data_IF_938205873363
#
_entry.id   IF_938205873363
#
_cell.length_a   1.000
_cell.length_b   1.000
_cell.length_c   1.000
_cell.angle_alpha   90.00
_cell.angle_beta   90.00
_cell.angle_gamma   90.00
#
_symmetry.space_group_name_H-M   'P 1'
#
loop_
_entity.id
_entity.type
_entity.pdbx_description
1 polymer ?
#
# COMPACT_ATOMS: atom_id res chain seq x y z
N UNK A 1 36.71 -11.04 54.55
CA UNK A 1 35.22 -11.30 54.04
C UNK A 1 34.50 -9.98 52.80
N UNK A 2 33.37 -10.20 51.91
CA UNK A 2 32.99 -9.66 51.03
C UNK A 2 33.25 -8.50 50.26
N UNK A 3 34.09 -8.60 49.30
CA UNK A 3 33.97 -7.32 48.25
C UNK A 3 32.41 -8.04 47.12
N UNK A 4 32.06 -7.40 47.19
CA UNK A 4 30.60 -7.76 46.34
C UNK A 4 30.71 -6.47 44.92
N UNK A 5 31.32 -7.12 43.58
CA UNK A 5 31.42 -6.58 42.83
C UNK A 5 30.29 -7.21 41.79
N UNK A 6 29.65 -6.52 41.22
CA UNK A 6 28.04 -6.80 40.59
C UNK A 6 28.90 -6.83 39.15
N UNK A 7 28.27 -8.37 38.97
CA UNK A 7 28.94 -8.17 37.10
C UNK A 7 27.53 -7.86 36.22
N UNK A 8 27.76 -7.34 35.74
CA UNK A 8 26.90 -6.48 34.19
C UNK A 8 27.06 -7.83 33.10
N UNK A 9 26.48 -8.93 33.00
CA UNK A 9 25.90 -9.81 31.70
C UNK A 9 24.86 -9.52 31.17
N UNK A 10 24.76 -9.07 29.66
CA UNK A 10 24.05 -9.22 28.44
C UNK A 10 22.95 -10.25 28.91
N UNK A 11 21.59 -9.72 28.74
CA UNK A 11 20.79 -10.46 28.33
C UNK A 11 19.49 -9.59 28.00
N UNK A 12 19.50 -9.95 26.54
CA UNK A 12 18.04 -10.10 25.87
C UNK A 12 17.68 -8.81 25.37
N UNK A 13 17.71 -7.92 24.69
CA UNK A 13 17.04 -6.96 23.59
C UNK A 13 16.24 -8.12 22.60
N UNK A 14 15.33 -8.07 22.64
CA UNK A 14 14.10 -9.10 22.14
C UNK A 14 12.65 -8.91 22.76
N UNK A 15 12.35 -7.33 22.80
CA UNK A 15 11.20 -7.63 23.82
C UNK A 15 10.40 -6.13 23.49
N UNK A 16 10.89 -5.23 21.68
CA UNK A 16 10.23 -3.77 21.53
C UNK A 16 9.38 -4.18 20.65
N UNK A 17 9.36 -4.85 20.21
CA UNK A 17 8.26 -4.79 18.91
C UNK A 17 7.27 -5.32 18.44
N UNK A 18 6.66 -5.18 19.78
CA UNK A 18 4.71 -5.95 20.04
C UNK A 18 4.30 -4.53 20.57
N UNK A 19 4.51 -3.55 20.80
CA UNK A 19 3.74 -2.60 21.84
C UNK A 19 3.39 -1.14 20.71
N UNK A 20 3.95 -1.13 19.64
CA UNK A 20 3.15 -0.24 18.80
C UNK A 20 1.99 -0.15 17.86
N UNK A 21 0.93 -0.60 17.86
CA UNK A 21 -0.33 -0.72 17.30
C UNK A 21 -1.23 -0.87 18.39
N UNK A 22 -1.71 -1.38 19.57
CA UNK A 22 -2.36 -1.01 20.09
C UNK A 22 -2.40 0.22 20.88
N UNK A 23 -1.14 1.69 20.88
CA UNK A 23 -1.24 2.34 21.47
C UNK A 23 -2.04 3.64 20.79
N UNK A 24 -2.08 3.37 19.61
CA UNK A 24 -2.84 4.34 19.15
C UNK A 24 -4.13 4.48 18.60
N UNK A 25 -5.50 3.50 18.93
CA UNK A 25 -6.15 3.00 19.23
C UNK A 25 -7.03 3.47 20.47
N UNK A 26 -6.16 3.33 21.71
CA UNK A 26 -6.89 3.89 23.13
C UNK A 26 -6.61 5.37 23.32
N UNK A 27 -5.61 6.04 22.18
CA UNK A 27 -5.23 7.31 22.60
C UNK A 27 -6.31 8.49 21.23
N UNK A 28 -6.98 8.01 20.43
CA UNK A 28 -7.36 8.23 19.65
C UNK A 28 -9.16 8.58 20.23
N UNK A 29 -9.89 7.80 21.18
CA UNK A 29 -10.94 7.96 21.83
C UNK A 29 -10.44 9.22 23.16
N UNK A 30 -9.17 9.50 23.49
CA UNK A 30 -9.73 10.93 24.43
C UNK A 30 -10.01 11.98 24.04
N UNK A 31 -9.16 12.08 22.66
CA UNK A 31 -8.94 13.77 22.09
C UNK A 31 -10.43 14.40 21.55
N UNK A 32 -11.41 13.47 21.22
CA UNK A 32 -12.63 13.82 20.79
C UNK A 32 -13.68 14.95 21.65
N UNK A 33 -13.15 14.75 22.86
CA UNK A 33 -14.24 15.80 24.34
C UNK A 33 -12.98 16.68 24.79
N UNK A 34 -13.29 17.62 24.52
CA UNK A 34 -12.25 19.18 25.01
C UNK A 34 -10.69 19.31 24.56
N UNK A 35 -11.01 20.67 23.79
CA UNK A 35 -11.73 22.17 24.07
C UNK A 35 -11.48 22.87 22.99
N UNK A 36 -12.35 24.11 22.72
CA UNK A 36 -12.34 25.24 22.26
C UNK A 36 -11.48 26.10 23.09
N UNK A 37 -10.19 27.00 22.61
CA UNK A 37 -10.10 28.60 22.41
C UNK A 37 -8.94 28.68 21.57
N UNK A 38 -8.90 29.72 21.00
CA UNK A 38 -8.45 30.61 19.43
C UNK A 38 -7.06 30.73 20.47
N UNK A 39 -5.52 30.92 19.86
CA UNK A 39 -5.34 32.10 19.83
C UNK A 39 -4.31 32.20 18.93
N UNK A 40 -4.20 33.48 18.21
CA UNK A 40 -3.55 34.18 16.94
C UNK A 40 -1.88 34.45 17.37
N UNK A 41 -1.34 34.03 16.44
CA UNK A 41 0.46 34.24 16.22
C UNK A 41 0.76 34.46 14.83
N UNK A 42 1.16 35.53 14.55
CA UNK A 42 1.82 36.47 13.14
C UNK A 42 3.29 35.36 13.14
N UNK A 43 3.19 35.37 12.03
CA UNK A 43 4.50 34.73 11.02
C UNK A 43 5.43 35.69 11.23
N UNK A 44 6.69 35.10 11.34
CA UNK A 44 8.10 34.95 11.21
C UNK A 44 8.29 35.62 9.84
N UNK A 45 9.49 36.54 9.66
CA UNK A 45 10.13 36.95 8.17
C UNK A 45 10.44 36.55 7.84
N UNK A 46 10.39 35.96 6.13
CA UNK A 46 11.63 35.43 5.45
C UNK A 46 12.92 35.81 5.84
N UNK A 47 14.12 35.55 5.82
CA UNK A 47 15.31 35.28 5.42
C UNK A 47 15.91 34.58 4.08
N UNK A 48 16.74 35.03 3.52
CA UNK A 48 17.42 34.56 2.32
C UNK A 48 18.06 33.44 2.45
N UNK A 49 17.90 32.43 1.46
CA UNK A 49 18.59 31.25 1.33
C UNK A 49 20.15 31.82 1.01
N UNK A 50 21.49 30.94 2.12
CA UNK A 50 22.66 30.55 1.23
C UNK A 50 22.59 29.25 0.86
N UNK A 51 22.89 29.23 -0.31
CA UNK A 51 23.54 27.78 -0.92
C UNK A 51 24.17 26.60 0.13
N UNK A 52 23.93 25.69 -0.20
CA UNK A 52 24.46 24.34 0.06
C UNK A 52 25.56 23.77 -0.48
N UNK A 53 27.10 23.90 0.12
CA UNK A 53 27.94 23.13 -0.99
C UNK A 53 27.89 21.61 -1.39
N UNK A 54 28.34 21.48 -2.90
CA UNK A 54 27.84 20.18 -3.64
C UNK A 54 28.17 18.74 -2.57
N UNK A 55 27.89 17.52 -2.55
CA UNK A 55 27.37 16.37 -1.85
C UNK A 55 28.42 15.49 -2.66
N UNK A 56 29.19 14.74 -2.41
CA UNK A 56 30.37 13.93 -2.68
C UNK A 56 29.21 12.48 -3.53
N UNK A 57 29.56 12.12 -4.68
CA UNK A 57 28.64 11.27 -5.58
C UNK A 57 28.19 10.20 -4.62
N UNK A 58 27.47 9.82 -5.15
CA UNK A 58 26.50 8.46 -4.27
C UNK A 58 27.15 6.72 -5.33
N UNK A 59 27.56 6.18 -4.67
CA UNK A 59 28.23 4.65 -5.18
C UNK A 59 27.56 4.30 -6.26
N UNK A 60 28.02 4.00 -7.28
CA UNK A 60 27.35 3.37 -8.45
C UNK A 60 27.18 2.01 -8.49
N UNK A 61 25.73 2.22 -9.63
CA UNK A 61 25.02 0.87 -9.52
C UNK A 61 26.13 -0.68 -10.15
N UNK A 62 26.11 -1.51 -9.01
CA UNK A 62 26.36 -2.99 -9.26
C UNK A 62 25.52 -3.33 -10.46
N UNK A 63 26.46 -4.72 -11.47
CA UNK A 63 26.13 -4.63 -12.67
C UNK A 63 25.12 -5.61 -12.50
N UNK A 64 23.87 -5.38 -13.88
CA UNK A 64 22.85 -6.23 -13.30
C UNK A 64 22.84 -8.12 -13.59
N UNK A 65 22.53 -8.71 -12.79
CA UNK A 65 22.48 -10.17 -12.69
C UNK A 65 21.36 -10.64 -13.59
N UNK A 66 21.18 -11.69 -14.27
CA UNK A 66 20.36 -11.62 -15.59
C UNK A 66 19.06 -12.09 -15.22
N UNK A 67 17.80 -11.50 -15.85
CA UNK A 67 16.70 -12.19 -15.37
C UNK A 67 16.47 -13.78 -15.39
N UNK A 68 16.14 -14.22 -14.36
CA UNK A 68 15.42 -15.53 -13.67
C UNK A 68 14.62 -15.86 -14.76
N UNK A 69 15.00 -17.37 -15.13
CA UNK A 69 13.63 -17.90 -16.25
C UNK A 69 12.35 -17.75 -15.61
N UNK A 70 11.68 -17.31 -16.99
CA UNK A 70 9.92 -17.30 -16.57
C UNK A 70 9.26 -18.66 -16.24
N UNK A 71 8.75 -18.77 -14.94
CA UNK A 71 8.08 -20.30 -14.82
C UNK A 71 6.82 -20.04 -16.06
N UNK A 72 6.58 -21.52 -15.98
CA UNK A 72 4.95 -21.84 -17.59
C UNK A 72 3.79 -21.48 -16.62
N UNK A 73 2.75 -21.12 -17.14
CA UNK A 73 1.92 -20.49 -16.73
C UNK A 73 0.49 -21.95 -16.03
N UNK A 74 0.86 -21.45 -14.75
CA UNK A 74 -0.43 -22.35 -13.98
C UNK A 74 -1.55 -21.45 -14.12
N UNK A 75 -3.07 -21.81 -14.25
CA UNK A 75 -3.60 -21.51 -14.92
C UNK A 75 -3.45 -20.01 -14.42
N UNK A 76 -3.85 -19.07 -14.83
CA UNK A 76 -3.87 -17.48 -14.59
C UNK A 76 -5.26 -16.80 -13.85
N UNK A 77 -5.18 -16.14 -13.14
CA UNK A 77 -6.23 -15.26 -12.19
C UNK A 77 -7.10 -14.76 -13.33
N UNK A 78 -8.50 -14.93 -13.48
CA UNK A 78 -9.55 -14.20 -13.95
C UNK A 78 -9.44 -13.30 -14.68
N UNK A 79 -8.90 -13.15 -16.26
CA UNK A 79 -9.09 -11.69 -16.75
C UNK A 79 -9.60 -10.70 -16.35
N UNK A 80 -9.35 -9.42 -16.34
CA UNK A 80 -10.74 -7.84 -16.46
C UNK A 80 -11.96 -8.78 -17.11
N UNK A 81 -13.22 -8.56 -16.59
CA UNK A 81 -14.27 -8.79 -17.08
C UNK A 81 -14.20 -7.30 -18.91
N UNK A 82 -14.16 -8.53 -19.90
CA UNK A 82 -14.27 -7.40 -21.31
C UNK A 82 -15.80 -6.84 -21.22
N UNK A 83 -15.52 -5.46 -20.62
CA UNK A 83 -16.85 -4.79 -20.87
C UNK A 83 -17.01 -3.86 -22.30
N UNK A 84 -18.14 -4.05 -23.19
CA UNK A 84 -17.95 -4.30 -24.39
C UNK A 84 -18.75 -2.53 -24.21
N UNK A 85 -18.72 -1.83 -23.31
CA UNK A 85 -19.70 -0.30 -23.66
C UNK A 85 -18.71 0.65 -24.19
N UNK A 86 -18.94 2.08 -24.48
CA UNK A 86 -18.42 2.77 -24.90
C UNK A 86 -17.72 3.72 -24.29
N UNK A 87 -16.40 3.68 -24.97
CA UNK A 87 -14.89 4.18 -24.61
C UNK A 87 -15.22 5.68 -25.17
N UNK A 88 -14.58 6.78 -23.90
CA UNK A 88 -13.97 7.70 -23.80
C UNK A 88 -12.78 8.06 -23.83
N UNK A 89 -12.10 8.90 -25.10
CA UNK A 89 -10.80 9.03 -24.69
C UNK A 89 -10.68 10.85 -24.32
N UNK A 90 -10.17 10.75 -22.76
CA UNK A 90 -10.04 12.02 -22.40
C UNK A 90 -9.60 13.46 -23.76
N UNK A 91 -10.57 14.23 -23.56
CA UNK A 91 -10.14 15.57 -24.25
C UNK A 91 -9.35 16.34 -23.16
N UNK A 92 -8.44 16.63 -22.85
CA UNK A 92 -7.51 17.44 -22.10
C UNK A 92 -7.50 18.81 -22.52
N UNK A 93 -7.99 19.28 -23.49
CA UNK A 93 -8.45 21.12 -23.38
C UNK A 93 -9.19 21.19 -23.20
N UNK A 94 -10.55 19.69 -23.12
CA UNK A 94 -11.74 20.42 -22.98
C UNK A 94 -11.97 20.80 -21.34
N UNK A 95 -10.96 20.29 -20.97
CA UNK A 95 -11.15 19.88 -19.12
C UNK A 95 -9.94 20.82 -18.60
N UNK A 96 -9.35 21.66 -19.28
CA UNK A 96 -7.91 22.18 -19.08
C UNK A 96 -7.41 21.61 -18.05
N UNK A 97 -6.98 20.17 -18.63
CA UNK A 97 -5.80 19.28 -18.03
C UNK A 97 -4.60 19.16 -18.67
N UNK A 98 -3.47 19.42 -18.02
CA UNK A 98 -2.03 19.50 -18.51
C UNK A 98 -1.40 17.67 -18.52
N UNK A 99 -1.08 17.54 -19.41
CA UNK A 99 -0.17 16.36 -19.57
C UNK A 99 1.14 15.97 -19.69
N UNK A 100 1.78 17.26 -19.91
CA UNK A 100 3.66 17.65 -19.58
C UNK A 100 3.83 17.54 -18.74
N UNK A 101 3.31 17.77 -17.19
CA UNK A 101 3.56 17.66 -15.75
C UNK A 101 3.66 19.01 -15.32
N UNK A 102 3.12 19.99 -15.66
CA UNK A 102 2.92 20.94 -15.43
C UNK A 102 0.93 21.61 -14.80
N UNK A 103 0.92 22.48 -14.08
CA UNK A 103 -0.37 22.66 -13.78
C UNK A 103 -1.25 21.82 -12.54
N UNK A 104 -0.81 21.15 -11.63
CA UNK A 104 -1.20 20.02 -10.79
C UNK A 104 -2.74 20.00 -10.77
N UNK A 105 -3.06 21.41 -9.93
CA UNK A 105 -4.54 21.95 -9.52
C UNK A 105 -5.32 21.44 -10.48
N UNK A 106 -5.07 22.72 -11.63
CA UNK A 106 -6.08 22.28 -12.52
C UNK A 106 -6.13 21.38 -13.54
N UNK A 107 -5.22 20.02 -13.57
CA UNK A 107 -4.84 18.76 -13.76
C UNK A 107 -5.97 17.89 -13.00
N UNK A 108 -5.80 18.18 -11.83
CA UNK A 108 -6.55 17.18 -10.83
C UNK A 108 -8.21 17.63 -11.24
N UNK A 109 -8.55 18.63 -11.22
CA UNK A 109 -9.76 19.38 -11.11
C UNK A 109 -10.68 18.63 -12.14
N UNK A 110 -9.42 19.09 -13.90
CA UNK A 110 -10.14 18.53 -14.75
C UNK A 110 -9.83 17.06 -15.08
N UNK A 111 -9.33 16.64 -14.45
CA UNK A 111 -9.51 14.76 -14.58
C UNK A 111 -10.91 14.21 -13.79
N UNK A 112 -11.24 14.91 -12.68
CA UNK A 112 -12.35 14.43 -11.70
C UNK A 112 -13.40 14.68 -12.62
N UNK A 113 -13.44 16.30 -13.17
CA UNK A 113 -14.91 16.57 -14.42
C UNK A 113 -14.89 15.63 -15.33
N UNK A 114 -14.12 15.28 -15.92
CA UNK A 114 -13.65 14.41 -17.02
C UNK A 114 -14.43 13.01 -16.60
N UNK A 115 -14.39 12.36 -15.48
CA UNK A 115 -14.80 11.27 -15.25
C UNK A 115 -16.14 11.43 -14.75
N UNK A 116 -16.56 12.49 -13.78
CA UNK A 116 -18.12 12.59 -13.77
C UNK A 116 -18.76 12.67 -15.20
N UNK A 117 -18.38 13.33 -15.90
CA UNK A 117 -18.81 13.97 -17.19
C UNK A 117 -18.95 12.77 -18.00
N UNK A 118 -17.89 11.93 -18.01
CA UNK A 118 -17.97 10.51 -18.53
C UNK A 118 -19.14 9.93 -18.23
N UNK A 119 -19.16 9.30 -16.61
CA UNK A 119 -19.85 8.75 -16.28
C UNK A 119 -21.73 8.94 -16.05
N UNK A 120 -21.31 10.38 -16.40
CA UNK A 120 -23.08 10.54 -16.97
C UNK A 120 -23.49 10.66 -18.11
N UNK A 121 -22.68 10.70 -18.74
CA UNK A 121 -23.04 10.03 -20.37
C UNK A 121 -22.94 8.72 -20.38
N UNK A 122 -22.71 8.02 -19.76
CA UNK A 122 -23.01 6.48 -19.83
C UNK A 122 -21.91 6.09 -20.52
N UNK A 123 -20.52 6.65 -20.38
CA UNK A 123 -19.37 5.68 -20.69
C UNK A 123 -18.66 4.49 -19.83
N UNK A 124 -18.60 3.61 -20.38
CA UNK A 124 -17.92 2.50 -19.06
C UNK A 124 -16.62 2.13 -19.18
N UNK A 125 -15.78 3.00 -20.68
CA UNK A 125 -14.44 3.21 -20.31
C UNK A 125 -13.73 4.66 -20.69
N UNK A 126 -13.09 4.96 -19.65
CA UNK A 126 -12.25 6.22 -19.60
C UNK A 126 -10.94 5.79 -20.27
N UNK A 127 -10.62 6.26 -21.48
CA UNK A 127 -8.89 6.33 -21.79
C UNK A 127 -8.34 7.45 -21.64
N UNK A 128 -6.89 7.66 -21.39
CA UNK A 128 -6.22 8.59 -21.65
C UNK A 128 -5.37 9.05 -22.87
N UNK A 129 -5.18 9.73 -23.11
CA UNK A 129 -3.72 9.80 -23.94
C UNK A 129 -2.42 9.80 -23.20
N UNK A 130 -1.56 9.55 -24.06
CA UNK A 130 -0.07 9.48 -23.21
C UNK A 130 0.73 10.40 -22.99
N UNK A 131 0.83 10.83 -21.54
CA UNK A 131 1.62 12.04 -21.49
C UNK A 131 1.82 11.56 -19.78
N UNK A 132 2.24 12.86 -19.21
CA UNK A 132 2.77 13.51 -17.71
C UNK A 132 1.71 13.75 -16.77
N UNK A 133 0.87 13.58 -15.95
CA UNK A 133 -0.27 14.28 -15.55
C UNK A 133 0.55 14.53 -14.28
N UNK A 134 0.88 15.82 -13.58
CA UNK A 134 0.83 15.98 -12.26
C UNK A 134 -0.49 16.30 -11.47
N UNK A 135 -0.13 15.54 -10.45
CA UNK A 135 -1.37 15.71 -9.58
C UNK A 135 -1.92 15.62 -8.43
N UNK A 136 -2.27 17.00 -7.57
CA UNK A 136 -2.32 17.86 -6.60
C UNK A 136 -2.87 17.07 -5.80
N UNK A 137 -2.80 16.56 -4.52
CA UNK A 137 -3.41 16.64 -3.29
C UNK A 137 -3.93 17.08 -1.99
N UNK A 138 -4.49 18.14 -1.48
CA UNK A 138 -4.10 18.63 -0.29
C UNK A 138 -5.61 17.71 0.75
N UNK A 139 -5.50 16.26 0.86
CA UNK A 139 -6.75 15.49 1.57
C UNK A 139 -5.53 15.81 3.16
N UNK A 140 -6.78 16.15 4.11
CA UNK A 140 -5.43 16.56 5.39
C UNK A 140 -5.98 15.79 6.58
N UNK A 141 -6.64 14.48 6.39
CA UNK A 141 -7.70 13.75 7.67
C UNK A 141 -7.38 12.25 6.93
N UNK A 142 -6.17 11.68 7.66
CA UNK A 142 -5.80 10.33 7.13
C UNK A 142 -7.39 9.30 7.44
N UNK A 143 -8.08 9.84 8.96
CA UNK A 143 -9.27 9.02 9.40
C UNK A 143 -10.58 9.68 8.28
N UNK A 144 -10.84 10.28 7.81
CA UNK A 144 -11.46 11.18 6.84
C UNK A 144 -11.82 10.32 5.09
N UNK A 145 -12.53 10.00 4.74
CA UNK A 145 -12.63 9.65 3.27
C UNK A 145 -11.87 10.46 2.37
N UNK A 146 -11.26 9.83 1.34
CA UNK A 146 -10.16 10.91 0.18
C UNK A 146 -11.15 11.69 -0.21
N UNK A 147 -10.82 13.45 -0.30
CA UNK A 147 -11.75 14.28 -0.71
C UNK A 147 -10.76 14.62 -1.69
N UNK A 148 -9.81 14.88 -1.98
CA UNK A 148 -8.95 15.35 -3.80
C UNK A 148 -7.68 13.86 -3.50
N UNK A 149 -7.02 14.20 -4.98
CA UNK A 149 -6.44 13.50 -5.61
C UNK A 149 -7.29 13.30 -7.35
N UNK A 150 -7.22 12.06 -7.53
CA UNK A 150 -8.26 11.56 -8.85
C UNK A 150 -9.24 10.69 -7.86
N UNK A 151 -10.26 10.54 -8.01
CA UNK A 151 -11.47 10.12 -7.25
C UNK A 151 -12.30 9.40 -8.43
N UNK A 152 -12.08 8.08 -8.41
CA UNK A 152 -12.45 7.11 -9.68
C UNK A 152 -13.68 6.85 -8.98
N UNK A 153 -15.19 6.70 -9.85
CA UNK A 153 -16.47 6.50 -9.80
C UNK A 153 -16.82 4.73 -10.23
N UNK A 154 -17.79 4.45 -9.64
CA UNK A 154 -18.75 3.28 -9.41
C UNK A 154 -18.62 3.30 -11.48
N UNK A 155 -18.32 2.07 -11.42
CA UNK A 155 -19.43 1.35 -13.03
C UNK A 155 -18.27 1.72 -14.11
N UNK A 156 -16.78 2.33 -14.39
CA UNK A 156 -15.93 2.29 -15.19
C UNK A 156 -14.70 2.00 -14.82
N UNK A 157 -13.94 1.52 -16.01
CA UNK A 157 -13.34 1.06 -16.59
C UNK A 157 -12.02 2.47 -17.29
N UNK A 158 -10.96 2.55 -16.50
CA UNK A 158 -10.15 3.85 -16.18
C UNK A 158 -9.14 2.93 -16.88
N UNK A 159 -8.55 3.16 -18.20
CA UNK A 159 -7.77 2.82 -18.89
C UNK A 159 -6.19 3.96 -18.83
N UNK A 160 -5.36 3.85 -18.35
CA UNK A 160 -4.04 5.01 -18.35
C UNK A 160 -3.49 5.16 -19.59
N UNK A 161 -3.47 3.74 -20.29
CA UNK A 161 -2.75 4.22 -21.95
C UNK A 161 -1.47 4.30 -21.84
N UNK A 162 -0.68 4.10 -21.03
CA UNK A 162 1.05 3.91 -20.29
C UNK A 162 1.40 4.90 -19.97
N UNK A 163 -0.07 6.16 -19.54
CA UNK A 163 0.32 7.38 -19.12
C UNK A 163 0.96 7.59 -17.70
N UNK A 164 1.52 8.83 -16.87
CA UNK A 164 2.47 8.49 -16.26
C UNK A 164 1.30 9.73 -14.82
N UNK A 165 1.17 9.47 -14.01
CA UNK A 165 0.35 10.61 -12.79
C UNK A 165 1.23 10.46 -11.80
N UNK A 166 1.89 11.72 -11.34
CA UNK A 166 2.83 12.26 -10.55
C UNK A 166 2.38 13.48 -9.64
N UNK A 167 2.57 12.48 -8.32
CA UNK A 167 1.90 13.53 -7.29
C UNK A 167 2.90 14.68 -7.21
N UNK A 168 2.71 15.93 -7.39
CA UNK A 168 2.92 17.04 -6.91
C UNK A 168 4.11 16.91 -6.05
N UNK A 169 5.50 17.46 -5.51
CA UNK A 169 6.02 17.86 -4.55
C UNK A 169 5.71 18.85 -3.51
N UNK A 170 5.23 17.92 -2.15
CA UNK A 170 4.51 18.57 -0.73
C UNK A 170 5.31 18.45 0.65
N UNK A 171 4.24 18.76 1.48
CA UNK A 171 4.52 18.57 3.02
C UNK A 171 3.80 17.81 3.29
N UNK A 172 2.50 17.45 3.19
CA UNK A 172 1.47 16.82 3.67
C UNK A 172 1.45 15.30 3.91
N UNK A 173 1.76 15.20 4.99
CA UNK A 173 1.46 14.07 5.72
C UNK A 173 0.71 12.58 5.43
N UNK A 174 -0.37 12.57 4.64
CA UNK A 174 -1.26 11.86 3.99
C UNK A 174 -1.15 12.52 2.47
N UNK A 175 -1.82 11.95 1.22
CA UNK A 175 -2.74 12.00 0.07
C UNK A 175 -2.91 10.31 -0.13
N UNK A 176 -4.01 10.53 -1.34
CA UNK A 176 -4.11 9.35 -2.10
C UNK A 176 -3.89 9.87 -3.22
N UNK A 177 -2.74 9.60 -3.88
CA UNK A 177 -2.77 9.69 -5.73
C UNK A 177 -4.46 9.63 -6.81
N UNK A 178 -5.05 8.02 -6.17
CA UNK A 178 -6.09 7.62 -6.75
C UNK A 178 -6.72 7.15 -5.41
N UNK A 179 -8.23 7.06 -5.44
CA UNK A 179 -8.84 6.85 -4.54
C UNK A 179 -10.22 6.36 -5.22
N UNK A 180 -10.49 5.20 -4.40
CA UNK A 180 -12.11 4.35 -5.30
C UNK A 180 -12.95 4.10 -3.95
N UNK A 181 -13.23 4.81 -3.11
CA UNK A 181 -14.15 5.03 -1.90
C UNK A 181 -15.53 4.47 -2.18
N UNK A 182 -16.34 4.09 -1.02
CA UNK A 182 -17.66 3.37 -1.64
C UNK A 182 -17.71 3.23 -2.92
N UNK A 183 -17.12 2.75 -3.76
CA UNK A 183 -17.40 2.31 -5.44
C UNK A 183 -17.30 0.98 -5.08
N UNK A 184 -18.18 0.94 -6.85
CA UNK A 184 -18.48 -0.73 -6.70
C UNK A 184 -17.80 -0.49 -8.73
N UNK A 185 -17.72 -2.20 -9.30
CA UNK A 185 -17.77 -2.16 -10.38
C UNK A 185 -16.36 -0.94 -11.30
N UNK A 186 -14.70 -1.42 -10.53
CA UNK A 186 -14.45 -0.14 -10.95
C UNK A 186 -12.61 -1.11 -11.83
N UNK A 187 -12.82 -0.35 -12.99
CA UNK A 187 -10.55 -1.16 -12.95
C UNK A 187 -10.34 -0.21 -13.23
N UNK A 188 -8.63 -0.61 -13.02
CA UNK A 188 -7.38 1.19 -13.07
C UNK A 188 -6.65 0.17 -13.84
N UNK A 189 -6.06 0.31 -14.68
CA UNK A 189 -5.17 -0.67 -15.71
C UNK A 189 -4.39 0.73 -16.80
N UNK A 190 -3.28 0.21 -17.22
CA UNK A 190 -1.87 0.37 -18.10
C UNK A 190 -1.57 1.58 -17.53
N UNK A 191 -1.09 1.90 -16.69
CA UNK A 191 -0.49 3.49 -16.45
C UNK A 191 0.91 3.34 -15.32
N UNK A 192 1.41 4.35 -15.11
CA UNK A 192 2.16 4.56 -13.92
C UNK A 192 2.29 5.62 -12.89
N UNK A 193 1.66 5.12 -11.54
CA UNK A 193 1.54 6.00 -10.53
C UNK A 193 2.82 6.22 -9.71
N UNK A 194 3.05 7.94 -9.44
CA UNK A 194 4.26 8.51 -9.02
C UNK A 194 4.14 9.25 -7.60
N UNK A 195 4.99 8.58 -6.75
CA UNK A 195 4.54 9.94 -5.42
C UNK A 195 5.86 10.68 -5.37
N UNK A 196 6.04 11.02 -4.11
CA UNK A 196 6.43 12.44 -4.23
C UNK A 196 7.77 12.22 -3.46
N UNK A 197 8.16 10.58 -3.10
CA UNK A 197 9.13 10.54 -1.82
C UNK A 197 10.25 10.49 -1.88
N UNK A 198 11.44 11.09 -2.84
CA UNK A 198 12.65 11.61 -2.79
C UNK A 198 12.44 13.55 -2.83
N UNK A 199 11.27 13.96 -3.30
CA UNK A 199 11.02 15.45 -3.56
C UNK A 199 10.42 15.86 -1.95
N UNK A 200 9.77 15.28 -1.73
CA UNK A 200 8.75 15.41 -0.40
C UNK A 200 9.48 15.79 0.71
N UNK A 201 8.82 17.14 1.34
CA UNK A 201 9.26 17.60 2.20
C UNK A 201 9.01 17.56 3.62
N UNK A 202 9.55 16.80 4.31
CA UNK A 202 9.29 15.82 5.42
C UNK A 202 9.58 16.78 6.18
N UNK A 203 8.42 16.83 7.44
CA UNK A 203 8.20 17.94 8.59
C UNK A 203 7.91 17.20 10.01
N UNK A 204 8.69 16.28 10.44
CA UNK A 204 8.04 15.49 11.47
C UNK A 204 7.22 16.74 12.69
N UNK A 205 6.07 16.10 12.86
CA UNK A 205 5.40 16.80 13.58
C UNK A 205 4.28 15.47 14.99
N UNK A 206 4.35 16.17 16.22
CA UNK A 206 4.02 15.03 16.88
C UNK A 206 2.52 14.59 16.40
N UNK A 207 1.94 14.51 15.82
CA UNK A 207 0.97 14.26 15.24
C UNK A 207 0.93 13.36 13.99
N UNK A 208 1.97 13.70 12.91
CA UNK A 208 2.62 12.63 12.11
C UNK A 208 4.12 13.15 12.37
N UNK A 209 4.50 12.07 12.57
CA UNK A 209 6.47 11.61 12.37
C UNK A 209 7.36 11.39 11.51
N UNK A 210 6.36 10.58 11.12
CA UNK A 210 6.85 9.81 9.39
C UNK A 210 6.38 10.24 8.23
N UNK A 211 4.81 10.58 7.90
CA UNK A 211 4.62 11.04 6.89
C UNK A 211 4.22 10.17 5.81
N UNK A 212 3.80 8.99 6.71
CA UNK A 212 3.72 7.73 6.10
C UNK A 212 2.18 7.28 5.48
N UNK A 213 1.51 7.97 5.52
CA UNK A 213 0.17 8.03 4.78
C UNK A 213 0.20 8.48 3.25
N UNK A 214 1.04 8.89 2.35
CA UNK A 214 0.72 9.00 0.93
C UNK A 214 0.61 7.62 0.12
N UNK A 215 -0.11 7.47 -0.65
CA UNK A 215 -0.80 6.30 -0.87
C UNK A 215 -0.41 6.42 -2.71
N UNK A 216 -0.32 5.40 -3.38
CA UNK A 216 -0.66 5.18 -4.66
C UNK A 216 -2.28 4.79 -4.84
N UNK A 217 -2.64 4.39 -4.50
CA UNK A 217 -4.08 4.00 -4.50
C UNK A 217 -4.79 3.70 -3.28
N UNK A 218 -5.62 4.22 -2.71
CA UNK A 218 -6.54 4.08 -1.93
C UNK A 218 -8.00 3.47 -2.10
N UNK A 219 -8.08 2.07 -1.82
CA UNK A 219 -8.89 1.63 -1.57
C UNK A 219 -10.36 1.18 -0.43
N UNK A 220 -11.23 2.14 -0.37
CA UNK A 220 -12.38 1.39 0.77
C UNK A 220 -13.76 1.57 0.52
N UNK A 221 -13.99 0.10 1.67
CA UNK A 221 -15.83 0.11 1.36
C UNK A 221 -16.22 -0.20 0.08
N UNK A 222 -15.63 -0.59 -0.94
CA UNK A 222 -15.48 -0.77 -2.35
C UNK A 222 -15.93 -2.24 -2.62
N UNK A 223 -16.58 -2.50 -3.89
CA UNK A 223 -17.10 -3.91 -4.19
C UNK A 223 -16.37 -4.29 -5.72
N UNK A 224 -15.84 -5.28 -6.21
CA UNK A 224 -15.20 -5.59 -7.37
C UNK A 224 -14.80 -4.41 -8.11
N UNK A 225 -13.52 -4.55 -6.95
CA UNK A 225 -12.56 -3.35 -7.83
C UNK A 225 -11.33 -3.98 -8.44
N UNK A 226 -10.44 -3.75 -9.61
CA UNK A 226 -9.42 -4.40 -10.52
C UNK A 226 -8.58 -3.62 -10.58
N UNK A 227 -7.77 -3.35 -9.93
CA UNK A 227 -6.36 -2.93 -10.50
C UNK A 227 -5.42 -3.63 -11.36
N UNK A 228 -4.72 -3.22 -12.41
CA UNK A 228 -4.08 -4.51 -13.74
C UNK A 228 -3.17 -4.02 -14.05
N UNK A 229 -2.07 -4.12 -13.72
CA UNK A 229 -1.16 -3.74 -14.99
C UNK A 229 -0.59 -2.20 -14.83
N UNK A 230 -0.37 -1.98 -13.50
CA UNK A 230 0.31 -0.61 -13.45
C UNK A 230 1.26 -0.86 -12.32
N UNK A 231 2.32 0.24 -13.02
CA UNK A 231 3.36 0.80 -11.88
C UNK A 231 3.59 1.19 -10.78
N UNK A 232 3.54 1.29 -9.50
CA UNK A 232 3.19 2.40 -8.46
C UNK A 232 4.50 2.17 -7.83
N UNK A 233 5.00 3.65 -7.70
CA UNK A 233 6.39 4.02 -7.02
C UNK A 233 6.74 4.95 -6.53
N UNK A 234 7.39 4.90 -5.70
CA UNK A 234 8.23 6.76 -5.24
C UNK A 234 6.84 6.72 -4.18
N UNK A 235 6.38 6.31 -3.49
CA UNK A 235 5.09 6.79 -2.36
C UNK A 235 5.47 6.95 -1.23
N UNK A 236 5.20 7.75 -0.23
CA UNK A 236 5.82 8.24 1.05
C UNK A 236 5.01 7.93 1.92
N UNK A 237 4.14 6.61 1.51
CA UNK A 237 3.30 5.80 2.72
C UNK A 237 3.56 4.62 1.68
N UNK A 238 2.63 3.47 1.61
CA UNK A 238 2.24 2.25 1.05
C UNK A 238 2.08 2.72 -0.72
N UNK A 239 2.14 1.69 -1.44
CA UNK A 239 1.50 1.78 -2.92
C UNK A 239 0.13 1.65 -3.02
N UNK A 240 -0.39 0.43 -2.60
CA UNK A 240 -1.91 0.21 -2.65
C UNK A 240 -2.02 0.07 -0.89
N UNK A 241 -3.33 0.51 -0.60
CA UNK A 241 -3.77 0.27 0.57
C UNK A 241 -5.57 -0.39 0.69
N UNK A 242 -5.62 -1.14 0.49
CA UNK A 242 -7.34 -1.89 1.23
C UNK A 242 -7.61 -1.67 2.59
N UNK A 243 -8.59 -0.42 2.79
CA UNK A 243 -9.05 -0.20 3.98
C UNK A 243 -10.10 -0.22 4.47
N UNK A 244 -10.96 -0.17 5.32
CA UNK A 244 -12.01 -0.10 5.92
C UNK A 244 -13.08 0.88 5.79
N UNK A 245 -14.60 0.91 5.94
CA UNK A 245 -15.15 1.88 5.76
C UNK A 245 -14.55 3.24 6.72
N UNK A 246 -14.23 4.09 6.04
CA UNK A 246 -14.60 6.02 6.77
C UNK A 246 -16.21 6.40 7.50
N UNK A 247 -16.52 5.47 6.85
CA UNK A 247 -18.25 5.79 7.09
C UNK A 247 -18.60 4.44 8.62
N UNK A 248 -19.35 5.08 9.10
CA UNK A 248 -20.16 4.24 10.25
C UNK A 248 -21.19 3.37 9.70
N UNK A 249 -21.50 2.21 9.65
CA UNK A 249 -22.66 1.66 9.17
C UNK A 249 -23.56 0.77 10.72
N UNK A 250 -24.48 0.60 10.21
CA UNK A 250 -25.27 -0.23 11.62
C UNK A 250 -25.49 -1.94 11.30
N UNK A 251 -24.74 -1.98 10.13
CA UNK A 251 -25.12 -3.64 9.31
C UNK A 251 -23.64 -4.15 9.72
N UNK A 252 -22.14 -3.21 10.41
CA UNK A 252 -21.10 -4.16 10.09
C UNK A 252 -20.47 -4.42 9.40
N UNK A 253 -20.88 -4.18 8.00
CA UNK A 253 -20.46 -4.22 6.60
C UNK A 253 -19.22 -3.41 6.16
N UNK A 254 -18.33 -3.23 6.79
CA UNK A 254 -17.18 -1.95 6.69
C UNK A 254 -15.83 -2.24 6.17
N UNK A 255 -16.06 -3.41 5.21
CA UNK A 255 -14.98 -4.08 4.22
C UNK A 255 -15.38 -3.99 2.91
N UNK A 256 -13.75 -3.74 2.01
CA UNK A 256 -13.81 -3.99 0.98
C UNK A 256 -14.07 -5.39 0.41
N UNK A 257 -15.02 -5.89 -1.16
CA UNK A 257 -14.87 -6.72 -1.41
C UNK A 257 -14.73 -7.62 -3.06
N UNK A 258 -14.21 -8.37 -3.05
CA UNK A 258 -13.73 -9.28 -4.58
C UNK A 258 -12.52 -7.68 -5.26
N UNK A 259 -11.49 -7.37 -4.16
CA UNK A 259 -10.62 -6.38 -4.64
C UNK A 259 -9.53 -7.56 -5.36
N UNK A 260 -9.04 -6.93 -6.81
CA UNK A 260 -8.05 -8.03 -7.15
C UNK A 260 -7.02 -6.77 -7.81
N UNK A 261 -5.57 -7.15 -7.31
CA UNK A 261 -4.52 -6.33 -7.93
C UNK A 261 -3.56 -7.16 -8.08
N UNK A 262 -3.64 -6.95 -9.71
CA UNK A 262 -3.20 -8.09 -10.75
C UNK A 262 -2.05 -7.34 -11.55
N UNK A 263 -1.01 -8.69 -11.54
CA UNK A 263 -0.02 -8.01 -12.90
C UNK A 263 0.71 -6.55 -12.50
N UNK A 264 0.85 -6.07 -11.33
CA UNK A 264 1.22 -5.05 -11.23
C UNK A 264 2.66 -4.82 -10.81
N UNK A 265 3.57 -4.14 -10.77
CA UNK A 265 5.16 -3.52 -10.19
C UNK A 265 4.75 -2.34 -9.43
N UNK A 266 5.16 -2.47 -8.18
CA UNK A 266 5.33 -1.92 -6.78
C UNK A 266 6.43 -2.19 -6.20
N UNK A 267 7.04 -0.67 -6.18
CA UNK A 267 8.18 -0.33 -5.74
C UNK A 267 8.73 0.44 -5.16
N UNK A 268 9.82 0.30 -4.25
CA UNK A 268 10.44 1.96 -3.53
C UNK A 268 9.24 2.61 -2.90
N UNK A 269 8.31 2.09 -2.14
CA UNK A 269 7.28 2.78 -1.04
C UNK A 269 8.35 2.66 -0.06
N UNK A 270 7.54 3.64 1.41
CA UNK A 270 8.32 3.69 2.08
C UNK A 270 7.87 2.61 3.18
N UNK A 271 6.92 2.27 3.10
CA UNK A 271 5.79 2.03 4.22
C UNK A 271 5.57 0.21 4.30
N UNK A 272 4.68 0.16 2.90
CA UNK A 272 4.24 -1.07 2.23
C UNK A 272 4.31 -1.21 0.84
N UNK A 273 4.47 -1.83 0.12
CA UNK A 273 3.81 -2.25 -1.24
C UNK A 273 2.97 -2.00 -1.20
N UNK A 274 2.03 -3.29 -0.35
CA UNK A 274 0.45 -3.64 -0.39
C UNK A 274 0.17 -3.30 1.35
N UNK A 275 -0.73 -2.81 1.36
CA UNK A 275 -1.21 -2.86 2.53
C UNK A 275 -2.84 -3.12 2.74
N UNK A 276 -3.53 -4.42 3.42
CA UNK A 276 -4.53 -4.97 3.36
C UNK A 276 -5.26 -4.86 5.01
N UNK A 277 -6.08 -3.92 5.42
CA UNK A 277 -6.19 -3.26 5.99
C UNK A 277 -7.68 -4.20 6.48
N UNK A 278 -9.01 -4.54 5.56
CA UNK A 278 -9.98 -4.41 5.56
C UNK A 278 -10.44 -5.39 3.98
N UNK A 279 -10.95 -6.74 3.95
CA UNK A 279 -10.77 -7.31 2.52
C UNK A 279 -11.46 -8.26 3.19
N UNK A 280 -12.45 -8.74 2.04
CA UNK A 280 -13.49 -10.16 1.66
C UNK A 280 -13.18 -10.60 0.74
N UNK A 281 -12.94 -12.08 0.45
CA UNK A 281 -13.23 -13.30 -1.28
C UNK A 281 -12.19 -12.21 -2.31
N UNK A 282 -11.03 -11.23 -2.03
CA UNK A 282 -9.94 -10.90 -2.53
C UNK A 282 -8.56 -11.41 -2.62
N UNK A 283 -8.32 -10.85 -4.20
CA UNK A 283 -6.81 -11.82 -4.58
C UNK A 283 -5.57 -10.75 -4.43
N UNK A 284 -4.39 -11.19 -4.47
CA UNK A 284 -3.43 -10.41 -4.78
C UNK A 284 -2.29 -11.29 -5.10
N UNK A 285 -1.98 -11.22 -6.98
CA UNK A 285 -1.61 -12.00 -7.65
C UNK A 285 -0.88 -11.99 -8.83
N UNK A 286 0.23 -12.24 -9.47
CA UNK A 286 0.84 -12.45 -10.37
C UNK A 286 1.93 -10.66 -10.64
N UNK A 287 2.19 -9.85 -9.52
CA UNK A 287 2.65 -8.66 -9.14
C UNK A 287 4.38 -8.88 -8.72
N UNK A 288 5.24 -7.87 -8.94
CA UNK A 288 5.94 -7.63 -8.52
C UNK A 288 6.24 -6.61 -7.27
N UNK A 289 6.87 -6.80 -6.08
CA UNK A 289 6.62 -6.05 -5.29
C UNK A 289 8.41 -5.71 -4.65
N UNK A 290 8.89 -4.88 -4.58
CA UNK A 290 10.12 -4.79 -4.29
C UNK A 290 11.22 -3.79 -3.81
N UNK A 291 12.14 -3.18 -3.00
CA UNK A 291 12.57 -2.42 -2.56
C UNK A 291 11.58 -1.12 -1.78
N UNK A 292 10.83 -1.95 -1.06
CA UNK A 292 10.49 -1.45 0.41
C UNK A 292 11.14 -0.84 1.54
N UNK A 293 11.51 0.24 1.38
CA UNK A 293 11.98 0.50 2.55
C UNK A 293 11.79 2.05 2.87
N UNK A 294 11.67 2.77 4.35
CA UNK A 294 11.76 3.86 4.66
C UNK A 294 11.27 3.91 6.09
N UNK A 295 10.41 3.86 5.88
CA UNK A 295 9.17 3.34 8.06
C UNK A 295 8.72 2.24 7.63
N UNK A 296 9.05 2.00 9.06
CA UNK A 296 8.43 0.66 9.74
C UNK A 296 6.81 0.40 9.03
N UNK A 297 6.61 -0.86 9.14
CA UNK A 297 7.10 -1.89 8.66
C UNK A 297 7.99 -2.91 7.70
N UNK A 298 7.33 -2.06 6.74
CA UNK A 298 8.16 -2.53 5.66
C UNK A 298 8.20 -3.68 4.50
N UNK A 299 6.89 -4.20 4.67
CA UNK A 299 6.91 -5.45 3.84
C UNK A 299 6.26 -4.85 2.50
N UNK A 300 6.78 -6.21 1.64
CA UNK A 300 5.99 -6.10 0.32
C UNK A 300 4.41 -5.94 0.57
N UNK A 301 4.10 -7.30 1.36
CA UNK A 301 2.51 -7.34 1.58
C UNK A 301 1.87 -7.05 3.09
N UNK A 302 1.01 -6.94 3.75
CA UNK A 302 0.80 -6.53 5.02
C UNK A 302 -0.73 -6.93 5.27
N UNK A 303 -1.34 -8.06 5.76
CA UNK A 303 -2.04 -7.93 6.33
C UNK A 303 -2.04 -7.33 7.78
N UNK A 304 -2.73 -6.25 7.70
CA UNK A 304 -3.16 -5.45 9.14
C UNK A 304 -4.27 -5.25 10.13
N UNK A 305 -3.73 -5.44 11.08
CA UNK A 305 -4.53 -5.88 12.54
C UNK A 305 -4.93 -4.64 12.82
N UNK A 306 -6.36 -3.32 12.28
CA UNK A 306 -6.62 -2.41 13.07
C UNK A 306 -7.81 -2.40 13.41
N UNK A 307 -8.55 -1.55 14.19
CA UNK A 307 -9.73 -1.56 14.70
C UNK A 307 -10.33 -3.06 14.98
N UNK A 308 -11.71 -3.17 14.78
CA UNK A 308 -12.88 -4.02 14.13
C UNK A 308 -12.86 -4.60 13.04
N UNK A 309 -11.87 -4.07 11.94
CA UNK A 309 -11.76 -5.27 10.66
C UNK A 309 -11.50 -5.72 10.04
N UNK A 310 -12.08 -7.16 9.21
CA UNK A 310 -11.69 -8.34 9.03
C UNK A 310 -11.09 -8.22 7.65
N UNK A 311 -10.19 -9.41 7.79
CA UNK A 311 -9.87 -9.75 6.33
C UNK A 311 -10.17 -11.47 6.55
N UNK A 312 -10.79 -11.94 5.43
CA UNK A 312 -11.52 -12.92 5.33
C UNK A 312 -11.33 -13.65 3.69
N UNK A 313 -10.71 -14.65 3.44
CA UNK A 313 -10.88 -15.37 2.06
C UNK A 313 -9.96 -14.35 1.57
N UNK A 314 -8.66 -13.95 1.64
CA UNK A 314 -7.80 -13.21 0.93
C UNK A 314 -7.14 -14.00 0.58
N UNK A 315 -6.38 -14.16 -1.21
CA UNK A 315 -5.44 -15.10 -1.93
C UNK A 315 -4.34 -14.50 -1.92
N UNK A 316 -3.38 -14.91 -1.46
CA UNK A 316 -1.57 -13.84 -2.33
C UNK A 316 -1.08 -14.87 -3.31
N UNK A 317 -0.83 -14.99 -4.40
CA UNK A 317 0.21 -15.76 -5.24
C UNK A 317 -0.14 -15.60 -6.52
N UNK A 318 1.56 -16.30 -6.81
CA UNK A 318 2.23 -16.01 -8.09
C UNK A 318 2.96 -14.82 -7.97
N UNK A 319 3.49 -14.64 -6.72
CA UNK A 319 3.87 -13.17 -7.04
C UNK A 319 5.50 -13.25 -6.69
N UNK A 320 6.32 -11.78 -7.48
CA UNK A 320 7.91 -11.61 -7.03
C UNK A 320 7.91 -10.77 -6.29
N UNK A 321 8.45 -11.24 -4.72
CA UNK A 321 8.61 -9.74 -3.49
C UNK A 321 10.31 -10.49 -3.08
N UNK A 322 10.81 -9.29 -3.30
CA UNK A 322 12.31 -8.98 -3.21
C UNK A 322 12.76 -7.73 -2.23
N UNK A 323 13.98 -7.32 -1.96
CA UNK A 323 14.56 -6.43 -1.08
C UNK A 323 13.74 -5.58 -0.27
N UNK A 324 12.45 -6.00 -0.25
CA UNK A 324 11.70 -5.45 1.29
C UNK A 324 12.38 -5.29 2.54
N UNK A 325 12.47 -4.54 3.21
CA UNK A 325 13.66 -4.31 4.37
C UNK A 325 12.78 -4.96 5.35
N UNK A 326 11.38 -4.70 5.85
CA UNK A 326 10.36 -5.70 6.83
C UNK A 326 10.02 -7.36 6.84
N UNK A 327 10.22 -7.92 5.00
CA UNK A 327 10.06 -9.23 4.97
C UNK A 327 9.05 -9.02 3.71
N UNK A 328 8.93 -10.20 2.97
CA UNK A 328 7.83 -10.28 1.92
C UNK A 328 6.33 -10.32 2.08
N UNK A 329 6.04 -10.89 3.39
CA UNK A 329 4.28 -11.26 3.44
C UNK A 329 4.00 -11.16 4.88
N UNK A 330 3.61 -10.48 6.05
CA UNK A 330 3.02 -10.39 7.24
C UNK A 330 1.38 -10.27 7.47
N UNK A 331 1.33 -12.14 7.78
CA UNK A 331 -0.42 -12.31 8.49
C UNK A 331 -0.66 -11.87 9.42
N UNK A 332 -0.50 -10.21 9.81
CA UNK A 332 -0.99 -9.96 11.41
C UNK A 332 -2.25 -9.48 11.79
N UNK A 333 -2.72 -10.15 10.84
CA UNK A 333 -4.62 -10.16 10.74
C UNK A 333 -5.33 -11.59 10.00
N UNK A 334 -6.62 -11.89 9.71
CA UNK A 334 -7.17 -12.21 8.96
C UNK A 334 -7.55 -14.06 9.15
N UNK A 335 -7.91 -14.22 8.40
CA UNK A 335 -9.10 -15.51 8.71
C UNK A 335 -9.08 -16.50 6.87
N UNK A 336 -8.36 -17.62 7.30
CA UNK A 336 -9.29 -18.59 5.57
C UNK A 336 -8.75 -18.20 4.57
N UNK A 337 -7.07 -17.51 4.76
CA UNK A 337 -6.62 -16.74 3.70
C UNK A 337 -5.48 -17.81 3.37
N UNK A 338 -5.02 -17.77 1.95
CA UNK A 338 -4.12 -18.65 0.96
C UNK A 338 -2.99 -17.83 0.55
N UNK A 339 -1.72 -18.66 0.98
CA UNK A 339 -0.53 -17.64 0.59
C UNK A 339 0.25 -18.65 -0.27
N UNK A 340 0.41 -18.79 -1.60
CA UNK A 340 0.41 -20.05 -3.08
C UNK A 340 1.65 -19.50 -3.61
N UNK A 341 2.63 -20.36 -4.22
CA UNK A 341 3.22 -19.98 -5.72
C UNK A 341 4.23 -18.49 -5.35
N UNK A 342 4.21 -18.00 -4.60
CA UNK A 342 4.67 -17.06 -4.23
C UNK A 342 6.87 -17.58 -4.55
N UNK A 343 7.25 -16.47 -5.16
CA UNK A 343 8.56 -16.33 -5.08
C UNK A 343 8.90 -15.62 -4.25
N UNK A 344 9.52 -15.70 -3.43
CA UNK A 344 10.11 -14.50 -1.54
C UNK A 344 11.75 -14.89 -1.66
N UNK A 345 12.21 -13.02 -1.64
CA UNK A 345 13.27 -12.83 -1.23
C UNK A 345 13.25 -12.44 0.37
N UNK A 346 12.60 -12.62 1.23
CA UNK A 346 11.66 -11.76 2.66
C UNK A 346 11.29 -13.00 3.37
N UNK A 347 10.93 -12.74 4.15
CA UNK A 347 10.58 -13.49 5.58
C UNK A 347 8.82 -13.84 5.07
N UNK A 348 7.40 -14.75 5.51
CA UNK A 348 6.55 -15.08 5.34
C UNK A 348 6.55 -15.12 6.96
N UNK A 349 6.01 -14.15 7.59
CA UNK A 349 5.24 -14.17 8.68
C UNK A 349 3.56 -14.03 9.19
N UNK A 350 3.67 -14.88 10.16
CA UNK A 350 2.16 -15.14 10.79
C UNK A 350 2.09 -15.14 12.22
N UNK A 351 1.49 -14.07 12.67
CA UNK A 351 1.51 -13.03 13.85
C UNK A 351 0.00 -13.18 14.66
N UNK A 352 -1.05 -13.03 13.86
CA UNK A 352 -2.49 -12.70 14.43
C UNK A 352 -3.70 -13.26 13.95
N UNK A 353 -3.18 -14.09 12.92
CA UNK A 353 -4.11 -14.50 12.13
C UNK A 353 -4.43 -16.16 12.45
N UNK A 354 -5.88 -16.59 11.12
CA UNK A 354 -6.21 -18.12 11.66
C UNK A 354 -6.54 -18.62 10.27
N UNK A 355 -6.17 -19.62 10.86
CA UNK A 355 -6.57 -20.41 9.53
C UNK A 355 -6.45 -20.49 7.83
N UNK A 356 -4.91 -19.98 8.03
CA UNK A 356 -3.95 -19.61 7.23
C UNK A 356 -3.37 -21.02 6.38
N UNK A 357 -3.26 -21.18 5.14
CA UNK A 357 -2.58 -21.97 4.12
C UNK A 357 -1.27 -21.54 3.64
N UNK A 358 -0.35 -22.18 3.58
CA UNK A 358 1.07 -21.74 2.85
C UNK A 358 1.78 -22.78 1.86
N UNK A 359 1.63 -22.42 1.06
CA UNK A 359 2.10 -23.72 0.56
C UNK A 359 2.70 -23.70 -1.06
N UNK A 360 3.36 -24.58 -2.05
CA UNK A 360 3.58 -23.94 -2.88
C UNK A 360 4.52 -23.10 -3.25
N UNK A 361 5.12 -22.03 -2.32
CA UNK A 361 5.65 -21.12 -2.40
C UNK A 361 7.18 -21.64 -2.55
N UNK A 362 8.24 -20.66 -3.12
CA UNK A 362 10.12 -20.74 -3.12
C UNK A 362 10.28 -19.76 -1.93
N UNK A 363 11.18 -19.85 -1.27
CA UNK A 363 11.68 -19.24 -0.28
C UNK A 363 13.43 -19.11 -0.07
N UNK A 364 13.84 -17.95 -0.74
CA UNK A 364 15.06 -17.92 -1.09
C UNK A 364 15.48 -17.14 0.55
N UNK A 365 16.83 -17.95 0.26
CA UNK A 365 17.24 -17.01 1.84
C UNK A 365 16.65 -16.98 3.11
N UNK A 366 15.47 -17.30 3.23
CA UNK A 366 14.80 -16.94 4.04
C UNK A 366 14.15 -17.78 4.96
N UNK A 367 12.96 -17.33 5.39
CA UNK A 367 12.10 -18.33 6.60
C UNK A 367 10.59 -18.29 6.84
N UNK A 368 10.20 -18.81 6.50
CA UNK A 368 8.63 -18.80 7.05
C UNK A 368 8.44 -19.15 8.70
N UNK A 369 7.79 -18.12 9.36
CA UNK A 369 7.97 -18.35 11.02
C UNK A 369 6.01 -18.22 11.30
N UNK A 370 5.61 -19.22 12.20
CA UNK A 370 4.25 -18.62 12.24
C UNK A 370 4.54 -18.55 13.74
N UNK A 371 3.37 -17.77 14.51
CA UNK A 371 3.67 -17.15 15.86
C UNK A 371 3.11 -17.45 16.92
N UNK A 372 3.05 -17.69 18.29
CA UNK A 372 2.44 -18.33 19.67
C UNK A 372 0.94 -17.59 18.97
N UNK A 373 0.98 -16.29 18.22
CA UNK A 373 -0.47 -15.68 18.61
C UNK A 373 -1.17 -16.18 17.32
N UNK A 374 -0.64 -16.98 16.78
CA UNK A 374 -1.57 -17.35 15.34
C UNK A 374 -1.69 -19.19 15.55
N UNK A 375 -3.13 -19.40 14.51
CA UNK A 375 -3.63 -21.05 14.87
C UNK A 375 -4.65 -21.41 13.30
N UNK A 376 -4.48 -22.53 13.63
CA UNK A 376 -4.57 -23.22 12.31
C UNK A 376 -3.94 -23.06 11.62
N UNK A 377 -2.69 -22.75 11.27
CA UNK A 377 -2.06 -22.53 10.57
C UNK A 377 -1.46 -23.47 9.75
N UNK A 378 -1.42 -23.85 8.44
CA UNK A 378 -1.40 -24.95 7.82
C UNK A 378 -0.24 -24.13 6.81
N UNK A 379 1.42 -25.19 6.87
CA UNK A 379 2.28 -25.05 6.20
C UNK A 379 3.07 -26.23 5.01
N UNK A 380 2.92 -26.76 4.00
CA UNK A 380 3.15 -27.61 3.50
C UNK A 380 4.09 -27.46 2.08
N UNK A 381 4.13 -28.17 1.62
CA UNK A 381 5.39 -28.01 -0.07
C UNK A 381 5.95 -26.65 -0.81
N UNK A 382 6.46 -26.24 0.41
CA UNK A 382 7.14 -25.37 0.01
C UNK A 382 8.34 -25.55 -0.30
N UNK A 383 9.14 -24.95 -1.40
CA UNK A 383 10.49 -25.02 -1.62
C UNK A 383 11.57 -24.44 -0.93
N UNK A 384 12.41 -24.51 0.03
CA UNK A 384 13.04 -24.09 0.39
C UNK A 384 14.51 -23.89 -0.34
N UNK A 385 14.98 -22.59 -1.08
CA UNK A 385 16.36 -22.45 -1.34
C UNK A 385 17.34 -21.81 -0.36
N UNK A 386 18.60 -21.92 -0.20
CA UNK A 386 19.80 -21.41 0.51
C UNK A 386 19.84 -21.98 1.74
N UNK A 387 20.14 -20.94 2.43
CA UNK A 387 19.65 -20.71 3.46
C UNK A 387 18.10 -20.65 4.57
N UNK A 388 17.36 -20.98 3.69
CA UNK A 388 15.91 -20.93 4.41
C UNK A 388 15.26 -21.85 4.93
N UNK A 389 14.79 -21.67 6.12
CA UNK A 389 13.76 -22.40 7.26
C UNK A 389 12.46 -21.96 7.25
N UNK A 390 11.77 -22.83 7.94
CA UNK A 390 10.17 -23.12 8.80
C UNK A 390 10.14 -23.43 10.03
N UNK A 391 9.64 -22.57 10.58
CA UNK A 391 8.93 -22.68 12.39
C UNK A 391 7.64 -22.83 12.29
N UNK A 392 7.18 -23.76 12.58
CA UNK A 392 5.72 -24.19 12.69
C UNK A 392 5.37 -23.45 13.89
N UNK A 393 4.07 -23.53 14.64
CA UNK A 393 4.15 -23.10 15.66
C UNK A 393 4.08 -24.20 17.23
N UNK A 394 4.23 -23.92 17.96
CA UNK A 394 4.34 -25.35 18.96
C UNK A 394 2.91 -25.86 19.14
N UNK A 395 3.10 -26.65 18.96
CA UNK A 395 1.00 -27.64 18.99
C UNK A 395 1.65 -27.77 20.85
N UNK A 396 0.64 -27.08 21.49
CA UNK A 396 0.71 -27.06 22.98
C UNK A 396 0.62 -28.86 23.11
N UNK A 397 1.98 -28.87 23.78
CA UNK A 397 1.89 -30.38 24.41
C UNK A 397 1.15 -30.49 25.64
N UNK A 398 -0.70 -31.52 25.06
CA UNK A 398 -1.66 -31.84 25.78
C UNK A 398 -1.83 -31.74 27.64
#
# INVERSE_FOLDING_TARGET
MFKKKLKVSHIILAAALVLSVAGMVIYGYRLVRSDRATEEAAPPAKTAYAAPEPSQPSPSPKPSEPALPSASPSAGPAAAPEDSGPTYVVENERFGIDNAGGNARATTDGINAALEWAKAEGYKTVAFQPGTYMIQCTWDNRFGAPTDGILVPSGITLDLAGATFVMEPNSNPQYALFAVVKQSDVVIKNGTLVGDRDLHAYAPSKDSPTHEYGFGICISDSNNVLIQDVVIKDMTGDGIIIEGSYFMRDNGDNVSRGIRIIGCNISNCRRQGISVVAAKDSEIANNEIYGISGTAPQYGIMMMLQLDYVIDNLKIHDNIIYDCAGGAIACNSGTGCEIYSNTVSGNILVVHASDIKIYDNTIQNSYIEVMPGASGITVTDNILEGNSWIKAAETPSG
#
